data_IF_037201052839
#
_entry.id   IF_037201052839
#
_cell.length_a   1.000
_cell.length_b   1.000
_cell.length_c   1.000
_cell.angle_alpha   90.00
_cell.angle_beta   90.00
_cell.angle_gamma   90.00
#
_symmetry.space_group_name_H-M   'P 1'
#
loop_
_entity.id
_entity.type
_entity.pdbx_description
1 polymer ?
#
# COMPACT_ATOMS: atom_id res chain seq x y z
N UNK A 1 0.16 -15.99 6.89
CA UNK A 1 0.59 -17.01 6.14
C UNK A 1 1.53 -15.87 5.14
N UNK A 2 3.07 -15.63 5.17
CA UNK A 2 3.79 -15.38 4.16
C UNK A 2 3.30 -15.67 3.29
N UNK A 3 3.29 -15.43 1.83
CA UNK A 3 3.51 -15.48 0.78
C UNK A 3 4.41 -14.85 -0.33
N UNK A 4 5.53 -15.31 -0.40
CA UNK A 4 6.51 -15.23 -1.23
C UNK A 4 6.23 -15.69 -2.60
N UNK A 5 5.76 -14.41 -3.60
CA UNK A 5 5.68 -14.68 -5.17
C UNK A 5 6.83 -14.70 -5.73
N UNK A 6 7.62 -15.21 -6.67
CA UNK A 6 8.60 -14.88 -7.33
C UNK A 6 7.93 -14.71 -8.55
N UNK A 7 8.31 -13.44 -9.51
CA UNK A 7 7.94 -13.35 -10.00
C UNK A 7 8.93 -12.28 -10.46
N UNK A 8 10.11 -12.25 -11.41
CA UNK A 8 10.96 -11.34 -12.09
C UNK A 8 11.58 -10.03 -11.42
N UNK A 9 12.20 -10.31 -10.48
CA UNK A 9 13.02 -9.01 -9.92
C UNK A 9 13.91 -9.64 -8.65
N UNK A 10 15.36 -9.53 -9.73
CA UNK A 10 16.02 -10.69 -8.43
C UNK A 10 17.12 -9.43 -7.74
N UNK A 11 16.74 -8.55 -7.65
CA UNK A 11 17.38 -7.66 -6.13
C UNK A 11 17.25 -6.94 -5.61
N UNK A 12 15.88 -6.75 -4.98
CA UNK A 12 15.36 -6.01 -3.53
C UNK A 12 14.25 -7.08 -3.20
N UNK A 13 14.75 -7.34 -1.87
CA UNK A 13 13.32 -8.30 -1.09
C UNK A 13 12.56 -6.90 -0.52
N UNK A 14 11.64 -6.72 -1.75
CA UNK A 14 10.42 -5.32 -1.65
C UNK A 14 9.52 -6.25 -0.41
N UNK A 15 10.07 -5.56 1.30
CA UNK A 15 9.17 -6.01 2.13
C UNK A 15 7.61 -5.56 1.59
N UNK A 16 6.59 -5.88 1.69
CA UNK A 16 4.86 -5.30 1.68
C UNK A 16 4.01 -6.25 2.62
N UNK A 17 3.02 -5.27 2.85
CA UNK A 17 1.98 -5.84 3.76
C UNK A 17 0.74 -5.29 2.80
N UNK A 18 -0.23 -6.59 2.81
CA UNK A 18 -1.44 -5.92 1.62
C UNK A 18 -2.75 -6.00 2.47
N UNK A 19 -3.66 -5.48 2.74
CA UNK A 19 -5.42 -6.12 3.27
C UNK A 19 -6.29 -5.75 2.17
N UNK A 20 -7.46 -6.62 2.31
CA UNK A 20 -8.69 -6.56 1.88
C UNK A 20 -10.12 -5.87 2.52
N UNK A 21 -10.83 -4.58 2.44
CA UNK A 21 -11.69 -4.52 2.79
C UNK A 21 -13.19 -4.41 2.23
N UNK A 22 -14.43 -5.22 2.78
CA UNK A 22 -15.36 -5.46 2.21
C UNK A 22 -16.07 -4.35 2.62
N UNK A 23 -16.60 -3.04 1.72
CA UNK A 23 -17.46 -2.74 1.06
C UNK A 23 -19.04 -2.46 1.12
N UNK A 24 -19.41 -1.82 2.22
CA UNK A 24 -21.27 -2.51 2.16
C UNK A 24 -21.61 -3.37 2.94
N UNK A 25 -20.55 -3.97 3.51
CA UNK A 25 -20.69 -5.62 3.68
C UNK A 25 -20.74 -6.73 3.13
N UNK A 26 -20.49 -6.22 1.75
CA UNK A 26 -20.31 -7.36 0.03
C UNK A 26 -18.80 -7.71 -0.25
N UNK A 27 -18.65 -9.39 -0.06
CA UNK A 27 -17.41 -9.29 0.12
C UNK A 27 -16.73 -9.60 -1.45
N UNK A 28 -17.83 -9.50 -2.40
CA UNK A 28 -17.53 -9.22 -3.81
C UNK A 28 -17.14 -7.89 -4.02
N UNK A 29 -17.17 -7.00 -3.30
CA UNK A 29 -16.68 -5.63 -3.53
C UNK A 29 -15.33 -5.29 -2.27
N UNK A 30 -14.03 -5.88 -2.60
CA UNK A 30 -13.26 -5.61 -2.22
C UNK A 30 -12.30 -4.28 -2.31
N UNK A 31 -11.82 -3.60 -1.31
CA UNK A 31 -11.30 -2.16 -1.46
C UNK A 31 -9.54 -2.49 -1.30
N UNK A 32 -8.32 -2.53 -2.01
CA UNK A 32 -6.69 -2.81 -1.51
C UNK A 32 -6.29 -1.84 -0.96
N UNK A 33 -5.63 -2.19 0.40
CA UNK A 33 -4.33 -1.64 0.97
C UNK A 33 -2.87 -1.94 1.08
N UNK A 34 -2.21 -1.59 0.65
CA UNK A 34 -0.57 -2.42 0.61
C UNK A 34 0.08 -1.01 1.30
N UNK A 35 1.25 -1.62 2.15
CA UNK A 35 2.51 -0.48 2.28
C UNK A 35 3.46 -1.43 1.90
N UNK A 36 4.73 -0.52 1.58
CA UNK A 36 6.07 -1.16 1.27
C UNK A 36 7.03 -0.52 2.08
N UNK A 37 7.74 -1.07 2.67
CA UNK A 37 8.56 -1.33 3.50
C UNK A 37 10.53 -0.93 3.02
N UNK A 38 10.55 -0.17 3.64
CA UNK A 38 12.19 0.02 3.77
C UNK A 38 13.11 -1.73 4.23
N UNK A 39 13.97 -1.66 4.49
CA UNK A 39 14.98 -2.73 4.66
C UNK A 39 14.90 -2.06 6.74
N UNK A 40 14.72 -1.14 7.00
CA UNK A 40 14.58 -0.57 8.27
C UNK A 40 12.85 -0.56 9.18
N UNK A 41 11.81 -1.44 8.26
CA UNK A 41 10.87 -1.80 8.32
C UNK A 41 9.52 -0.50 8.00
N UNK A 42 10.45 0.47 8.23
CA UNK A 42 9.52 1.79 7.92
C UNK A 42 8.35 2.27 6.68
N UNK A 43 7.00 2.37 6.50
CA UNK A 43 6.36 3.01 5.42
C UNK A 43 6.57 3.65 5.10
N UNK A 44 7.63 3.70 3.20
CA UNK A 44 7.89 4.38 2.37
C UNK A 44 6.79 4.90 1.59
N UNK A 45 5.99 3.98 1.10
CA UNK A 45 4.70 4.03 0.46
C UNK A 45 3.44 3.19 0.94
N UNK A 46 2.20 3.76 0.78
CA UNK A 46 1.03 3.11 1.06
C UNK A 46 0.08 3.27 -0.61
N UNK A 47 -0.87 2.63 -0.99
CA UNK A 47 -1.72 2.56 -1.91
C UNK A 47 -2.80 2.11 -1.24
N UNK A 48 -3.72 3.11 -1.54
CA UNK A 48 -4.76 2.49 -0.74
C UNK A 48 -5.98 2.95 -1.68
N UNK A 49 -7.19 2.04 -1.93
CA UNK A 49 -8.27 2.15 -3.01
C UNK A 49 -9.40 2.76 -1.79
N UNK A 50 -9.71 3.69 -2.45
CA UNK A 50 -11.51 4.09 -1.99
C UNK A 50 -12.81 3.50 -2.74
N UNK A 51 -13.75 3.62 -2.43
CA UNK A 51 -15.11 3.69 -2.87
C UNK A 51 -15.77 4.59 -3.11
N UNK A 52 -15.00 5.48 -4.32
CA UNK A 52 -15.72 6.79 -4.40
C UNK A 52 -16.87 6.88 -5.72
N UNK A 53 -17.48 7.15 -6.00
CA UNK A 53 -19.40 7.01 -6.76
C UNK A 53 -19.61 5.94 -6.62
N UNK A 54 -19.73 4.92 -5.61
CA UNK A 54 -20.64 3.89 -5.27
C UNK A 54 -19.54 2.64 -6.27
N UNK A 55 -18.77 2.88 -6.61
CA UNK A 55 -18.07 1.57 -7.98
C UNK A 55 -16.80 1.26 -7.12
N UNK A 56 -16.31 0.09 -7.68
CA UNK A 56 -14.82 -0.47 -7.08
C UNK A 56 -14.48 -0.55 -8.37
N UNK A 57 -13.16 0.94 -8.59
CA UNK A 57 -12.63 1.26 -9.58
C UNK A 57 -10.87 1.08 -9.30
N UNK A 58 -10.13 0.62 -10.33
CA UNK A 58 -8.52 0.44 -10.19
C UNK A 58 -8.04 1.90 -9.78
N UNK A 59 -8.59 2.96 -10.50
CA UNK A 59 -8.36 4.09 -10.48
C UNK A 59 -8.56 5.23 -9.33
N UNK A 60 -9.51 4.31 -8.52
CA UNK A 60 -9.92 5.39 -7.11
C UNK A 60 -8.53 4.72 -5.70
N UNK A 61 -7.95 5.68 -5.85
CA UNK A 61 -6.71 5.35 -4.79
C UNK A 61 -6.29 6.41 -4.59
N UNK A 62 -5.46 6.55 -3.53
CA UNK A 62 -4.28 7.38 -2.92
C UNK A 62 -3.23 6.82 -3.19
N UNK A 63 -2.23 7.44 -3.31
CA UNK A 63 -0.74 7.13 -2.92
C UNK A 63 -0.19 7.72 -2.11
N UNK A 64 0.37 7.65 -1.13
CA UNK A 64 1.30 7.58 -0.33
C UNK A 64 2.88 7.81 -0.30
N UNK A 65 3.54 8.71 -0.26
CA UNK A 65 5.33 8.67 -0.39
C UNK A 65 5.35 9.03 0.83
N UNK A 66 6.78 8.16 1.57
CA UNK A 66 7.06 9.18 2.98
C UNK A 66 8.65 9.04 2.57
N UNK A 67 9.46 10.00 3.33
CA UNK A 67 10.43 9.66 3.66
C UNK A 67 11.26 9.91 5.28
N UNK A 68 11.77 9.20 5.53
CA UNK A 68 12.29 9.18 6.78
C UNK A 68 13.96 9.72 7.04
N UNK A 69 14.26 10.20 8.16
CA UNK A 69 16.09 10.77 8.89
C UNK A 69 16.28 9.47 9.01
N UNK A 70 17.71 9.65 9.20
CA UNK A 70 18.47 8.55 9.59
C UNK A 70 18.36 8.30 11.29
N UNK A 71 17.77 9.11 11.99
CA UNK A 71 16.78 8.90 13.69
C UNK A 71 15.71 8.49 13.14
N UNK A 72 15.05 7.90 11.85
CA UNK A 72 13.95 7.53 11.53
C UNK A 72 12.55 8.30 12.29
N UNK A 73 12.78 9.96 11.87
CA UNK A 73 11.74 10.91 12.21
C UNK A 73 11.48 10.80 10.82
N UNK A 74 9.80 10.97 10.33
CA UNK A 74 9.57 11.82 9.14
C UNK A 74 9.86 12.74 8.65
N UNK A 75 10.70 13.22 7.54
CA UNK A 75 10.81 13.76 6.45
C UNK A 75 9.60 14.79 5.79
N UNK A 76 9.48 13.90 5.11
CA UNK A 76 8.13 13.97 3.97
C UNK A 76 6.77 13.08 4.09
N UNK A 77 6.04 13.52 3.80
CA UNK A 77 4.57 12.22 3.61
C UNK A 77 3.90 13.31 2.67
N UNK A 78 3.78 12.62 1.13
CA UNK A 78 3.48 13.37 -0.26
C UNK A 78 1.83 12.21 -0.47
N UNK A 79 0.64 12.82 -0.44
CA UNK A 79 -0.41 12.10 -0.97
C UNK A 79 -0.71 12.53 -2.31
N UNK A 80 -0.67 11.50 -3.38
CA UNK A 80 -1.44 11.92 -4.87
C UNK A 80 -2.98 10.85 -4.49
N UNK A 81 -3.33 11.54 -5.60
CA UNK A 81 -4.92 10.92 -6.24
C UNK A 81 -4.66 10.43 -7.65
#
# INVERSE_FOLDING_TARGET
MIGTFNVVDRFAEKHFSFARTAVLNNPSKLLWNVNYYDEEAQVTKNVSQHYKGGALAEGNYDETDNTYSFTHELLSSMRSH
#
